data_IF_804627231036
#
_entry.id   IF_804627231036
#
_cell.length_a   1.000
_cell.length_b   1.000
_cell.length_c   1.000
_cell.angle_alpha   90.00
_cell.angle_beta   90.00
_cell.angle_gamma   90.00
#
_symmetry.space_group_name_H-M   'P 1'
#
loop_
_entity.id
_entity.type
_entity.pdbx_description
1 polymer ?
#
# COMPACT_ATOMS: atom_id res chain seq x y z
N UNK A 1 -33.05 -11.63 11.32
CA UNK A 1 -31.67 -10.79 10.68
C UNK A 1 -30.89 -9.83 11.68
N UNK A 2 -31.17 -9.91 13.16
CA UNK A 2 -30.17 -9.43 14.37
C UNK A 2 -30.14 -10.71 14.80
N UNK A 3 -30.65 -11.62 14.95
CA UNK A 3 -30.23 -12.62 15.75
C UNK A 3 -29.07 -13.20 14.76
N UNK A 4 -28.91 -13.31 13.49
CA UNK A 4 -27.86 -13.52 12.31
C UNK A 4 -26.39 -12.82 13.02
N UNK A 5 -26.63 -11.68 12.93
CA UNK A 5 -25.65 -10.66 12.92
C UNK A 5 -25.23 -10.75 14.27
N UNK A 6 -25.88 -11.07 15.30
CA UNK A 6 -25.52 -11.20 17.04
C UNK A 6 -24.41 -12.48 17.37
N UNK A 7 -24.73 -13.58 16.01
CA UNK A 7 -24.04 -14.75 16.05
C UNK A 7 -22.56 -14.26 15.72
N UNK A 8 -22.49 -12.96 15.24
CA UNK A 8 -20.55 -12.82 14.93
C UNK A 8 -20.17 -12.21 16.12
N UNK A 9 -20.86 -12.16 17.45
CA UNK A 9 -20.20 -11.23 18.48
C UNK A 9 -18.84 -12.09 19.10
N UNK A 10 -18.10 -13.10 18.68
CA UNK A 10 -17.36 -14.03 19.28
C UNK A 10 -16.13 -12.63 19.67
N UNK A 11 -16.00 -11.62 18.79
CA UNK A 11 -14.98 -10.38 19.62
C UNK A 11 -15.53 -9.24 19.81
N UNK A 12 -15.42 -8.78 20.98
CA UNK A 12 -16.27 -7.50 21.89
C UNK A 12 -15.76 -6.22 20.91
N UNK A 13 -14.73 -6.39 20.26
CA UNK A 13 -14.30 -5.32 19.75
C UNK A 13 -14.57 -4.85 18.05
N UNK A 14 -15.37 -6.02 17.53
CA UNK A 14 -15.83 -5.65 16.19
C UNK A 14 -16.70 -4.88 15.87
N UNK A 15 -16.83 -3.63 14.92
CA UNK A 15 -18.38 -2.72 14.72
C UNK A 15 -18.40 -3.14 13.45
N UNK A 16 -19.67 -3.83 13.43
CA UNK A 16 -20.48 -4.04 12.46
C UNK A 16 -21.43 -3.20 12.06
N UNK A 17 -21.95 -2.94 10.81
CA UNK A 17 -22.94 -1.74 10.64
C UNK A 17 -24.37 -2.86 10.80
N UNK A 18 -25.32 -2.27 11.23
CA UNK A 18 -26.66 -2.87 11.44
C UNK A 18 -27.26 -3.30 10.19
N UNK A 19 -27.20 -1.90 9.32
CA UNK A 19 -27.73 -1.58 8.41
C UNK A 19 -27.32 -2.24 7.16
N UNK A 20 -26.30 -2.37 6.90
CA UNK A 20 -25.15 -3.14 5.86
C UNK A 20 -24.13 -3.60 6.69
N UNK A 21 -23.86 -4.96 6.72
CA UNK A 21 -23.30 -5.75 7.69
C UNK A 21 -21.96 -6.04 6.94
N UNK A 22 -21.84 -6.24 5.50
CA UNK A 22 -20.63 -6.01 4.70
C UNK A 22 -19.89 -4.96 4.78
N UNK A 23 -20.48 -3.44 4.54
CA UNK A 23 -19.83 -2.38 4.96
C UNK A 23 -18.84 -1.92 6.05
N UNK A 24 -17.54 -1.57 5.84
CA UNK A 24 -16.73 -1.28 6.98
C UNK A 24 -16.38 -0.27 7.58
N UNK A 25 -16.07 0.02 8.63
CA UNK A 25 -15.93 2.16 9.45
C UNK A 25 -14.44 1.90 8.79
N UNK A 26 -14.12 2.74 8.17
CA UNK A 26 -13.14 3.18 7.63
C UNK A 26 -12.76 4.89 7.97
N UNK A 27 -11.79 4.93 7.64
CA UNK A 27 -11.29 6.77 7.83
C UNK A 27 -11.74 7.29 6.51
N UNK A 28 -12.12 8.51 6.44
CA UNK A 28 -11.98 9.10 5.32
C UNK A 28 -11.03 9.62 5.49
N UNK A 29 -10.84 10.67 4.23
CA UNK A 29 -9.34 11.73 3.73
C UNK A 29 -9.50 13.20 4.59
N UNK A 30 -10.52 13.24 5.87
CA UNK A 30 -10.36 14.08 6.44
C UNK A 30 -11.15 13.62 8.09
N UNK A 31 -10.05 12.18 8.54
CA UNK A 31 -10.30 11.74 9.48
C UNK A 31 -11.54 11.28 9.99
N UNK A 32 -12.71 11.57 9.25
CA UNK A 32 -13.97 10.88 9.71
C UNK A 32 -14.47 9.32 9.40
N UNK A 33 -14.93 8.88 10.88
CA UNK A 33 -14.54 7.38 10.54
C UNK A 33 -16.21 6.93 10.16
N UNK A 34 -16.32 6.92 8.59
CA UNK A 34 -17.76 6.51 7.88
C UNK A 34 -17.77 5.13 7.40
N UNK A 35 -19.12 4.59 7.73
CA UNK A 35 -19.53 3.06 6.91
C UNK A 35 -18.83 3.31 5.19
N UNK A 36 -18.27 2.24 4.81
CA UNK A 36 -17.39 2.99 3.47
C UNK A 36 -17.29 1.22 2.95
N UNK A 37 -17.45 0.90 1.43
CA UNK A 37 -16.88 0.40 0.92
C UNK A 37 -15.30 0.89 0.44
N UNK A 38 -14.46 -0.09 -0.11
CA UNK A 38 -13.22 0.27 -0.61
C UNK A 38 -13.07 -0.17 -2.09
N UNK A 39 -13.17 1.41 -2.82
CA UNK A 39 -13.38 0.59 -4.46
C UNK A 39 -12.18 1.34 -4.95
N UNK A 40 -11.32 0.35 -6.12
CA UNK A 40 -10.18 -0.27 -6.73
C UNK A 40 -10.79 -0.03 -8.18
N UNK A 41 -9.89 0.62 -8.34
CA UNK A 41 -9.91 0.84 -10.05
C UNK A 41 -8.27 1.10 -10.62
N UNK A 42 -7.92 -0.02 -11.56
CA UNK A 42 -6.74 0.48 -12.79
C UNK A 42 -7.55 0.65 -14.09
N UNK A 43 -6.41 1.75 -14.43
CA UNK A 43 -6.46 2.73 -15.62
C UNK A 43 -5.33 2.56 -16.71
N UNK A 44 -5.64 2.48 -18.15
CA UNK A 44 -4.99 3.15 -19.06
C UNK A 44 -4.24 4.29 -18.95
N UNK A 45 -3.17 5.12 -19.90
CA UNK A 45 -2.67 6.05 -19.56
C UNK A 45 -4.20 7.23 -20.27
N UNK A 46 -4.62 6.59 -21.16
CA UNK A 46 -6.02 7.21 -21.67
C UNK A 46 -7.14 7.10 -20.97
N UNK A 47 -7.41 6.80 -19.70
CA UNK A 47 -8.35 6.84 -18.70
C UNK A 47 -9.05 6.05 -18.86
N UNK A 48 -9.10 4.62 -19.77
CA UNK A 48 -9.82 3.80 -19.83
C UNK A 48 -9.50 2.66 -18.49
N UNK A 49 -10.39 2.16 -17.63
CA UNK A 49 -10.31 1.46 -16.76
C UNK A 49 -10.48 0.11 -17.33
N UNK A 50 -9.03 -0.70 -17.19
CA UNK A 50 -8.92 -2.24 -17.30
C UNK A 50 -9.25 -3.17 -16.41
N UNK A 51 -9.43 -2.64 -15.04
CA UNK A 51 -10.27 -3.51 -13.89
C UNK A 51 -11.16 -2.91 -12.81
N UNK A 52 -11.93 -3.16 -12.17
CA UNK A 52 -12.38 -2.26 -11.40
C UNK A 52 -13.22 -3.05 -10.34
N UNK A 53 -12.49 -3.24 -8.71
CA UNK A 53 -13.87 -4.05 -7.67
C UNK A 53 -13.74 -3.05 -6.84
N UNK A 54 -14.45 -4.20 -5.77
CA UNK A 54 -15.04 -3.65 -4.18
C UNK A 54 -14.18 -4.71 -3.33
N UNK A 55 -13.60 -4.35 -2.45
CA UNK A 55 -13.11 -4.74 -1.47
C UNK A 55 -13.84 -4.26 -0.25
N UNK A 56 -13.70 -5.32 0.98
CA UNK A 56 -14.00 -4.85 2.76
C UNK A 56 -12.78 -4.36 3.15
N UNK A 57 -11.88 -4.74 3.12
CA UNK A 57 -10.61 -4.68 3.91
C UNK A 57 -9.79 -3.11 3.65
N UNK A 58 -9.76 -2.38 4.51
CA UNK A 58 -9.61 -0.98 4.82
C UNK A 58 -8.24 -0.57 4.21
N UNK A 59 -7.20 -1.47 3.93
CA UNK A 59 -6.13 -1.61 3.75
C UNK A 59 -5.71 -2.06 1.97
N UNK A 60 -5.26 -0.81 1.49
CA UNK A 60 -5.07 -1.21 -0.33
C UNK A 60 -4.72 -2.16 -0.69
N UNK A 61 -3.44 -2.87 0.37
CA UNK A 61 -1.98 -3.32 0.13
C UNK A 61 -1.99 -4.72 -0.64
N UNK A 62 -3.53 -5.16 -0.28
CA UNK A 62 -4.26 -6.92 -0.77
C UNK A 62 -4.90 -6.56 -2.32
N UNK A 63 -5.05 -5.14 -2.33
CA UNK A 63 -5.34 -5.13 -3.65
C UNK A 63 -4.55 -5.27 -4.67
N UNK A 64 -3.40 -4.88 -4.94
CA UNK A 64 -2.29 -4.46 -5.81
C UNK A 64 -2.59 -5.83 -6.68
N UNK A 65 -2.14 -7.16 -5.94
CA UNK A 65 -2.41 -8.50 -6.50
C UNK A 65 -3.78 -8.66 -7.63
N UNK A 66 -4.80 -8.69 -6.52
CA UNK A 66 -6.17 -8.75 -7.25
C UNK A 66 -6.47 -7.73 -8.80
N UNK A 67 -5.88 -6.55 -8.52
CA UNK A 67 -6.63 -5.51 -9.38
C UNK A 67 -5.60 -5.83 -11.00
N UNK A 68 -4.20 -6.29 -10.52
CA UNK A 68 -3.11 -6.47 -11.83
C UNK A 68 -3.56 -7.96 -12.76
N UNK A 69 -3.84 -8.54 -11.80
CA UNK A 69 -4.46 -9.95 -12.17
C UNK A 69 -5.59 -9.90 -12.81
N UNK A 70 -7.08 -9.31 -12.16
CA UNK A 70 -8.07 -9.08 -13.02
C UNK A 70 -7.68 -8.03 -14.33
N UNK A 71 -6.53 -7.20 -14.12
CA UNK A 71 -6.00 -6.30 -15.82
C UNK A 71 -5.78 -7.52 -16.48
N UNK A 72 -4.95 -8.14 -16.20
CA UNK A 72 -4.04 -8.74 -16.83
C UNK A 72 -5.59 -10.19 -17.35
N UNK A 73 -6.25 -10.46 -17.35
CA UNK A 73 -7.19 -11.51 -17.40
C UNK A 73 -7.72 -10.42 -18.60
N UNK A 74 -8.26 -9.43 -18.51
CA UNK A 74 -8.87 -8.50 -19.65
C UNK A 74 -8.29 -7.78 -20.56
N UNK A 75 -7.22 -7.94 -20.46
CA UNK A 75 -6.52 -7.72 -21.93
C UNK A 75 -5.57 -8.75 -22.40
N UNK A 76 -5.68 -8.70 -23.88
CA UNK A 76 -4.77 -9.85 -24.54
C UNK A 76 -3.68 -9.95 -24.10
N UNK A 77 -2.97 -8.76 -23.56
CA UNK A 77 -1.65 -8.79 -23.66
C UNK A 77 -0.98 -7.92 -22.36
N UNK A 78 -0.42 -8.83 -21.20
CA UNK A 78 -0.52 -8.53 -19.75
C UNK A 78 0.11 -7.21 -19.40
N UNK A 79 -0.30 -6.58 -18.39
CA UNK A 79 0.37 -5.19 -18.10
C UNK A 79 2.02 -5.22 -17.80
N UNK A 80 2.83 -4.98 -18.28
CA UNK A 80 4.30 -4.48 -17.74
C UNK A 80 4.75 -3.82 -16.37
N UNK A 81 4.28 -2.05 -17.25
CA UNK A 81 4.44 -1.26 -15.93
C UNK A 81 2.74 -0.68 -14.90
N UNK A 82 3.10 -0.53 -14.06
CA UNK A 82 2.36 -0.68 -13.03
C UNK A 82 3.11 0.54 -12.08
N UNK A 83 1.54 1.74 -11.83
CA UNK A 83 2.14 3.03 -10.84
C UNK A 83 1.10 2.90 -10.09
N UNK A 84 1.21 3.12 -8.53
CA UNK A 84 0.11 2.84 -7.91
C UNK A 84 0.31 3.63 -6.25
N UNK A 85 -0.70 3.79 -5.80
CA UNK A 85 -0.37 4.52 -4.33
C UNK A 85 0.62 4.69 -3.26
N UNK A 86 0.83 5.08 -2.22
CA UNK A 86 1.82 4.77 -1.62
C UNK A 86 1.11 4.13 -0.38
N UNK A 87 -0.35 3.88 -0.92
CA UNK A 87 -1.32 2.78 0.50
C UNK A 87 -1.23 1.13 0.00
N UNK A 88 -0.49 1.19 -1.50
CA UNK A 88 0.22 -0.41 -2.00
C UNK A 88 1.22 -0.43 -1.47
N UNK A 89 1.85 0.52 -0.53
CA UNK A 89 3.54 -0.02 -0.39
C UNK A 89 3.44 -1.58 0.15
N UNK A 90 4.46 -2.49 0.14
CA UNK A 90 4.41 -3.52 1.11
C UNK A 90 5.13 -4.51 0.45
N UNK A 91 6.20 -5.61 1.23
CA UNK A 91 6.73 -6.10 0.82
C UNK A 91 6.29 -7.24 -0.13
N UNK A 92 4.98 -7.72 0.59
CA UNK A 92 4.46 -9.01 -0.31
C UNK A 92 4.08 -8.53 -1.91
N UNK A 93 3.41 -7.05 -2.02
CA UNK A 93 3.40 -6.65 -3.38
C UNK A 93 4.70 -6.53 -3.41
N UNK A 94 5.50 -6.39 -3.43
CA UNK A 94 7.10 -5.69 -4.40
C UNK A 94 7.42 -7.21 -5.12
N UNK A 95 7.50 -8.77 -3.84
CA UNK A 95 7.65 -9.46 -4.32
C UNK A 95 6.52 -10.15 -5.10
N UNK A 96 5.80 -9.93 -5.41
CA UNK A 96 4.28 -10.03 -5.81
C UNK A 96 4.97 -9.57 -7.54
N UNK A 97 4.85 -8.13 -8.05
CA UNK A 97 5.89 -7.68 -8.79
C UNK A 97 6.99 -8.56 -9.63
N UNK A 98 7.91 -8.41 -8.55
CA UNK A 98 9.04 -8.81 -9.44
C UNK A 98 9.20 -10.48 -10.09
N UNK A 99 8.44 -11.52 -9.19
CA UNK A 99 7.99 -12.81 -9.05
C UNK A 99 6.94 -13.12 -10.73
N UNK A 100 6.44 -12.09 -11.09
CA UNK A 100 5.87 -12.08 -12.10
C UNK A 100 5.90 -10.95 -13.16
N UNK A 101 7.41 -10.30 -13.09
CA UNK A 101 8.40 -9.86 -13.96
C UNK A 101 7.76 -8.33 -14.42
N UNK A 102 6.95 -7.72 -13.46
CA UNK A 102 6.18 -6.56 -13.69
C UNK A 102 7.11 -5.21 -12.85
N UNK A 103 7.02 -4.60 -13.62
CA UNK A 103 7.70 -3.27 -13.09
C UNK A 103 6.76 -2.34 -12.44
N UNK A 104 6.77 -2.32 -11.28
CA UNK A 104 6.16 -1.46 -10.45
C UNK A 104 6.58 -0.20 -10.32
N UNK A 105 5.64 1.04 -9.99
CA UNK A 105 6.40 2.43 -9.90
C UNK A 105 5.54 3.01 -8.55
N UNK A 106 5.69 1.96 -7.55
CA UNK A 106 5.11 2.66 -5.71
C UNK A 106 5.81 2.97 -4.76
N UNK A 107 5.79 4.03 -4.31
CA UNK A 107 6.44 4.89 -3.31
C UNK A 107 6.07 4.08 -2.33
N UNK A 108 7.02 3.94 -1.22
CA UNK A 108 6.97 3.38 0.22
C UNK A 108 6.32 4.73 0.91
N UNK A 109 5.73 4.92 1.97
CA UNK A 109 4.48 5.76 3.22
C UNK A 109 5.98 6.75 3.55
N UNK A 110 7.22 6.58 3.66
CA UNK A 110 7.93 7.11 4.31
C UNK A 110 9.06 7.57 3.23
N UNK A 111 8.83 7.94 1.59
CA UNK A 111 9.20 8.73 0.76
C UNK A 111 9.31 10.47 1.11
N UNK A 112 8.57 10.58 1.72
CA UNK A 112 8.30 11.71 1.57
C UNK A 112 9.31 12.23 3.11
N UNK A 113 8.83 11.56 4.17
CA UNK A 113 9.86 11.48 5.62
C UNK A 113 11.04 11.62 5.15
N UNK A 114 11.99 10.99 4.61
CA UNK A 114 13.41 10.89 4.13
C UNK A 114 13.61 12.90 3.53
N UNK A 115 12.51 13.05 2.89
CA UNK A 115 12.81 14.83 2.24
C UNK A 115 13.23 15.72 3.44
N UNK A 116 12.14 15.34 4.81
CA UNK A 116 12.08 16.75 5.69
C UNK A 116 13.07 16.47 6.76
N UNK A 117 14.23 16.03 6.53
CA UNK A 117 15.63 15.69 7.52
C UNK A 117 15.48 15.00 8.97
N UNK A 118 15.89 13.79 8.80
CA UNK A 118 15.82 12.55 10.05
C UNK A 118 16.67 13.28 10.72
N UNK A 119 15.75 12.95 12.24
CA UNK A 119 16.35 13.62 13.71
C UNK A 119 17.93 12.70 13.42
N UNK A 120 18.86 12.94 13.98
CA UNK A 120 20.30 12.43 14.15
C UNK A 120 20.31 11.20 14.91
N UNK A 121 19.22 10.18 15.31
CA UNK A 121 19.64 8.79 15.32
C UNK A 121 18.22 8.14 14.86
N UNK A 122 18.18 8.65 13.71
CA UNK A 122 16.82 7.61 12.63
C UNK A 122 17.53 7.30 12.41
N UNK A 123 17.12 5.32 12.28
CA UNK A 123 17.51 3.71 11.67
C UNK A 123 18.47 3.96 10.48
N UNK A 124 18.23 5.14 9.38
CA UNK A 124 18.82 5.21 8.00
C UNK A 124 20.42 5.93 8.49
N UNK A 125 20.53 6.37 9.67
CA UNK A 125 22.16 7.25 9.89
C UNK A 125 22.75 5.97 10.90
N UNK A 126 22.38 4.59 10.69
CA UNK A 126 23.28 3.63 11.19
C UNK A 126 23.88 2.68 9.81
N UNK A 127 24.66 2.44 10.40
CA UNK A 127 25.64 2.21 8.63
C UNK A 127 25.66 0.47 9.14
N UNK A 128 25.13 -0.15 8.06
CA UNK A 128 25.70 -1.65 8.08
C UNK A 128 27.35 -1.92 7.67
N UNK A 129 27.41 -2.44 8.63
CA UNK A 129 29.17 -3.17 7.90
C UNK A 129 28.92 -5.06 7.50
N UNK A 130 28.44 -4.71 5.99
CA UNK A 130 28.71 -6.33 5.82
C UNK A 130 29.47 -7.27 6.00
N UNK A 131 31.19 -6.82 5.99
CA UNK A 131 31.97 -8.27 6.30
C UNK A 131 31.90 -8.68 7.74
N UNK A 132 31.70 -7.73 8.88
CA UNK A 132 31.22 -8.10 10.39
C UNK A 132 29.62 -7.90 10.87
N UNK A 133 28.87 -8.01 10.15
CA UNK A 133 27.51 -8.38 10.39
C UNK A 133 27.01 -7.53 11.35
N UNK A 134 27.08 -6.45 11.56
CA UNK A 134 27.20 -5.56 12.20
C UNK A 134 26.78 -4.08 12.06
N UNK A 135 25.73 -3.38 12.68
CA UNK A 135 25.59 -1.70 12.55
C UNK A 135 26.38 -0.75 13.82
N UNK A 136 26.71 0.11 12.18
CA UNK A 136 26.81 1.30 13.50
C UNK A 136 26.12 2.51 14.26
N UNK A 137 26.40 2.83 15.13
CA UNK A 137 25.41 3.86 15.61
C UNK A 137 25.82 4.99 15.30
N UNK A 138 25.35 6.55 15.09
CA UNK A 138 26.13 7.75 14.68
C UNK A 138 27.16 7.97 15.98
N UNK A 139 27.14 6.97 17.05
CA UNK A 139 28.38 7.88 18.17
C UNK A 139 29.61 6.40 18.09
N UNK A 140 29.18 5.71 16.94
CA UNK A 140 30.43 4.85 16.54
C UNK A 140 30.04 3.37 17.25
N UNK A 141 29.15 3.46 17.98
CA UNK A 141 28.63 2.30 18.94
C UNK A 141 28.29 0.88 18.30
N UNK A 142 28.75 -0.37 18.33
CA UNK A 142 28.34 -1.58 17.69
C UNK A 142 26.95 -2.30 17.91
N UNK A 143 25.87 -2.45 16.70
CA UNK A 143 25.39 -3.44 17.02
C UNK A 143 25.12 -4.77 16.89
N UNK A 144 25.05 -5.59 17.25
CA UNK A 144 25.61 -7.07 17.04
C UNK A 144 23.97 -7.86 16.67
N UNK A 145 24.01 -8.66 16.00
CA UNK A 145 23.13 -9.33 15.60
C UNK A 145 22.55 -10.44 16.91
N UNK A 146 21.26 -10.11 17.64
CA UNK A 146 21.18 -10.63 18.96
C UNK A 146 20.30 -12.15 18.75
N UNK A 147 19.40 -11.61 17.74
CA UNK A 147 18.45 -13.17 16.98
C UNK A 147 17.83 -12.92 15.77
N UNK A 148 17.28 -14.10 15.11
CA UNK A 148 17.04 -13.84 14.11
C UNK A 148 14.84 -14.81 14.50
N UNK A 149 14.14 -13.73 14.01
CA UNK A 149 12.75 -13.97 14.38
C UNK A 149 12.43 -14.29 12.86
N UNK A 150 12.42 -15.23 12.74
CA UNK A 150 11.09 -16.31 11.46
C UNK A 150 9.65 -16.18 11.93
N UNK A 151 9.17 -15.78 10.33
CA UNK A 151 7.62 -15.72 10.47
C UNK A 151 7.24 -16.50 9.90
N UNK A 152 6.27 -17.53 10.07
CA UNK A 152 5.52 -17.76 8.66
C UNK A 152 3.89 -17.76 9.31
N UNK A 153 3.51 -16.78 8.31
CA UNK A 153 1.90 -16.97 8.07
C UNK A 153 1.44 -17.68 7.09
N UNK A 154 1.54 -18.38 6.75
CA UNK A 154 1.25 -19.45 5.57
C UNK A 154 1.98 -19.08 4.46
N UNK A 155 1.23 -18.53 3.45
CA UNK A 155 2.07 -18.23 2.19
C UNK A 155 2.98 -17.05 2.68
N UNK A 156 3.15 -16.22 3.61
CA UNK A 156 4.35 -15.40 3.78
C UNK A 156 5.59 -15.89 5.12
N UNK A 157 6.49 -16.31 4.05
CA UNK A 157 8.11 -16.67 4.58
C UNK A 157 9.10 -15.51 5.01
N UNK A 158 9.52 -14.69 5.77
CA UNK A 158 10.33 -14.08 6.00
C UNK A 158 11.12 -14.01 7.19
N UNK A 159 12.47 -13.78 6.91
CA UNK A 159 13.25 -13.48 8.36
C UNK A 159 13.83 -12.34 8.83
N UNK A 160 13.40 -11.67 10.03
CA UNK A 160 14.14 -10.19 10.66
C UNK A 160 15.20 -10.53 11.28
N UNK A 161 16.31 -10.05 10.87
CA UNK A 161 17.30 -10.14 11.44
C UNK A 161 17.41 -9.40 12.99
N UNK A 162 17.53 -9.14 14.06
CA UNK A 162 17.23 -8.01 14.84
C UNK A 162 18.46 -7.89 15.16
N UNK A 163 19.20 -6.08 15.25
CA UNK A 163 20.65 -6.45 15.99
C UNK A 163 19.95 -5.12 17.07
N UNK A 164 20.91 -5.65 18.43
CA UNK A 164 20.76 -4.99 19.50
C UNK A 164 22.08 -4.44 20.17
N UNK A 165 22.34 -3.01 20.66
CA UNK A 165 23.39 -1.91 21.46
C UNK A 165 23.12 -2.75 22.39
N UNK A 166 23.69 -3.12 23.10
CA UNK A 166 23.45 -3.85 24.43
C UNK A 166 24.83 -2.13 25.40
N UNK A 167 25.92 -1.71 24.92
CA UNK A 167 26.30 -0.46 24.72
C UNK A 167 25.59 1.20 25.21
N UNK A 168 24.35 1.02 25.00
CA UNK A 168 23.20 1.84 25.15
C UNK A 168 23.52 2.33 26.22
N UNK A 169 23.09 1.31 27.03
CA UNK A 169 23.44 1.63 28.74
C UNK A 169 23.65 2.67 29.08
N UNK A 170 25.20 2.66 29.08
CA UNK A 170 26.17 3.90 29.29
C UNK A 170 26.14 5.28 28.50
N UNK A 171 25.43 5.37 27.41
CA UNK A 171 25.64 6.28 26.67
C UNK A 171 24.78 7.44 26.65
N UNK A 172 25.69 8.29 26.96
CA UNK A 172 24.49 10.13 27.43
C UNK A 172 23.59 10.57 26.15
N UNK A 173 23.81 10.01 25.09
CA UNK A 173 22.80 10.38 23.99
C UNK A 173 21.78 9.03 24.01
N UNK A 174 21.50 8.76 24.83
CA UNK A 174 20.28 7.22 24.90
C UNK A 174 18.78 8.10 24.73
N UNK A 175 18.71 9.60 25.70
CA UNK A 175 17.27 10.09 25.68
C UNK A 175 17.15 10.52 24.22
N UNK A 176 18.23 10.34 23.49
CA UNK A 176 17.93 11.37 22.16
C UNK A 176 17.86 9.95 21.16
N UNK A 177 18.02 8.99 21.49
CA UNK A 177 18.19 8.18 20.53
C UNK A 177 17.50 6.80 20.19
N UNK A 178 16.91 6.64 22.26
CA UNK A 178 15.54 5.22 22.16
C UNK A 178 15.50 5.44 23.52
N UNK A 179 13.96 5.48 23.92
CA UNK A 179 13.33 5.08 24.83
C UNK A 179 13.28 3.92 25.38
N UNK A 180 14.02 2.57 24.83
CA UNK A 180 14.01 1.63 24.63
C UNK A 180 15.15 0.76 25.98
N UNK A 181 15.46 -0.01 26.59
CA UNK A 181 16.91 -0.30 27.58
C UNK A 181 18.11 -0.07 26.06
N UNK A 182 17.83 -0.82 25.25
CA UNK A 182 18.72 -0.83 24.45
C UNK A 182 18.24 -0.01 22.80
N UNK A 183 19.13 0.50 21.93
CA UNK A 183 18.81 0.35 20.74
C UNK A 183 18.43 -0.63 19.43
N UNK A 184 17.54 -1.04 19.08
CA UNK A 184 17.34 -2.16 18.30
C UNK A 184 17.24 -1.67 16.90
N UNK A 185 17.47 -2.43 15.76
CA UNK A 185 17.46 -2.54 14.29
C UNK A 185 16.87 -3.77 14.07
N UNK A 186 15.86 -3.56 13.21
CA UNK A 186 14.82 -5.17 12.53
C UNK A 186 15.20 -4.62 10.98
N UNK A 187 15.99 -5.60 10.74
CA UNK A 187 16.31 -5.89 9.08
C UNK A 187 15.66 -6.89 9.00
N UNK A 188 14.87 -6.42 8.03
CA UNK A 188 14.22 -7.85 7.56
C UNK A 188 14.71 -7.91 6.30
N UNK A 189 14.89 -9.27 5.62
CA UNK A 189 15.77 -9.55 4.59
C UNK A 189 14.70 -9.01 2.71
N UNK A 190 13.62 -8.99 2.80
CA UNK A 190 13.59 -8.14 2.03
C UNK A 190 13.25 -6.94 1.76
N UNK A 191 13.98 -6.19 2.49
CA UNK A 191 14.24 -4.17 2.68
C UNK A 191 14.90 -4.31 1.32
N UNK A 192 15.75 -5.32 0.87
CA UNK A 192 15.90 -4.80 -0.61
C UNK A 192 15.44 -4.13 -1.76
N UNK A 193 13.92 -5.07 -1.43
CA UNK A 193 12.97 -4.65 -2.71
C UNK A 193 12.27 -3.14 -2.56
N UNK A 194 12.44 -2.79 -1.30
CA UNK A 194 11.99 -1.59 -0.72
C UNK A 194 13.21 -0.48 -1.19
N UNK A 195 14.18 -0.82 -1.60
CA UNK A 195 15.65 0.11 -1.79
C UNK A 195 15.72 0.08 -3.52
N UNK A 196 15.29 -1.42 -3.80
CA UNK A 196 15.14 -1.26 -5.18
C UNK A 196 14.08 -0.12 -6.07
N UNK A 197 12.77 -0.40 -4.92
CA UNK A 197 11.79 0.67 -5.84
C UNK A 197 11.88 1.97 -5.42
N UNK A 198 12.65 2.29 -4.17
CA UNK A 198 13.23 3.85 -3.98
C UNK A 198 14.20 4.09 -5.25
N UNK A 199 14.87 3.39 -5.84
CA UNK A 199 16.05 3.90 -6.70
C UNK A 199 15.32 3.88 -8.19
N UNK A 200 14.54 2.78 -8.04
CA UNK A 200 13.76 3.23 -9.65
C UNK A 200 12.70 4.51 -9.54
N UNK A 201 12.47 5.02 -8.68
CA UNK A 201 11.66 6.03 -8.55
C UNK A 201 12.47 7.31 -8.94
N UNK A 202 13.83 7.03 -8.21
CA UNK A 202 14.41 8.30 -8.13
C UNK A 202 14.78 8.44 -10.20
N UNK A 203 15.32 7.49 -10.65
CA UNK A 203 15.25 7.89 -12.34
C UNK A 203 14.30 8.85 -12.62
N UNK A 204 14.79 9.63 -13.71
CA UNK A 204 13.96 10.15 -14.75
C UNK A 204 12.72 9.81 -15.20
N UNK A 205 13.29 8.52 -15.34
CA UNK A 205 11.80 7.57 -15.96
C UNK A 205 11.18 7.17 -15.04
N UNK A 206 11.53 6.57 -13.78
CA UNK A 206 10.65 6.55 -12.82
C UNK A 206 9.88 6.83 -12.05
N UNK A 207 10.16 8.64 -12.29
CA UNK A 207 9.61 9.74 -12.14
C UNK A 207 8.18 10.07 -12.88
N UNK A 208 8.86 10.34 -14.21
CA UNK A 208 7.64 10.71 -15.12
C UNK A 208 6.85 9.16 -15.39
N UNK A 209 7.28 8.14 -15.36
CA UNK A 209 6.04 7.10 -14.69
C UNK A 209 4.96 7.24 -14.01
N UNK A 210 6.01 7.43 -12.58
CA UNK A 210 4.93 7.98 -11.14
C UNK A 210 4.06 9.10 -11.78
N UNK A 211 4.24 9.85 -11.79
CA UNK A 211 4.08 11.11 -12.47
C UNK A 211 2.31 10.78 -13.32
N UNK A 212 2.19 10.08 -14.03
CA UNK A 212 1.55 9.93 -15.07
C UNK A 212 0.25 9.02 -14.29
N UNK A 213 0.12 8.70 -12.82
CA UNK A 213 -1.31 8.75 -11.86
C UNK A 213 -1.90 9.81 -11.55
N UNK A 214 -1.21 11.14 -11.93
CA UNK A 214 -1.97 12.15 -11.45
C UNK A 214 -2.81 12.95 -12.28
N UNK A 215 -2.48 12.09 -13.71
CA UNK A 215 -3.40 12.32 -15.11
C UNK A 215 -3.98 11.32 -15.19
N UNK A 216 -3.86 9.98 -14.45
CA UNK A 216 -5.10 8.89 -14.86
C UNK A 216 -6.19 8.69 -13.64
N UNK A 217 -5.66 8.13 -12.53
CA UNK A 217 -6.73 7.37 -11.34
C UNK A 217 -7.21 8.68 -10.77
N UNK A 218 -6.67 9.79 -10.45
CA UNK A 218 -6.96 10.74 -9.38
C UNK A 218 -8.18 11.79 -10.26
N UNK A 219 -8.12 12.04 -11.87
CA UNK A 219 -8.94 12.63 -12.21
C UNK A 219 -10.91 11.84 -12.77
N UNK A 220 -10.21 11.01 -12.88
CA UNK A 220 -11.46 10.12 -13.11
C UNK A 220 -12.20 9.45 -11.67
N UNK A 221 -11.51 9.53 -10.56
CA UNK A 221 -12.47 9.36 -9.40
C UNK A 221 -12.82 10.62 -9.38
N UNK A 222 -12.06 11.94 -9.34
CA UNK A 222 -12.71 13.46 -9.27
C UNK A 222 -14.14 13.28 -10.11
N UNK A 223 -14.23 13.02 -11.47
CA UNK A 223 -15.03 13.08 -12.23
C UNK A 223 -16.29 12.49 -11.95
N UNK A 224 -16.09 11.14 -11.47
CA UNK A 224 -17.54 10.24 -10.65
C UNK A 224 -18.32 11.14 -9.53
N UNK A 225 -17.08 11.24 -8.72
CA UNK A 225 -17.21 11.94 -7.34
C UNK A 225 -18.02 13.33 -7.24
N UNK A 226 -17.34 14.07 -8.15
CA UNK A 226 -17.87 15.82 -8.12
C UNK A 226 -18.20 16.19 -9.26
N UNK A 227 -18.42 15.30 -10.49
CA UNK A 227 -19.15 15.88 -11.70
C UNK A 227 -20.35 15.14 -11.27
N UNK A 228 -20.31 13.76 -11.13
CA UNK A 228 -21.04 12.92 -11.89
C UNK A 228 -22.55 12.52 -10.35
N UNK A 229 -21.75 13.06 -9.37
CA UNK A 229 -22.35 12.83 -7.75
C UNK A 229 -22.47 11.40 -7.29
N UNK A 230 -21.50 10.47 -7.24
CA UNK A 230 -21.27 9.43 -7.01
C UNK A 230 -20.70 9.29 -6.00
N UNK A 231 -21.27 10.07 -4.92
CA UNK A 231 -20.48 9.94 -3.44
C UNK A 231 -20.91 8.81 -2.28
N UNK A 232 -22.19 8.35 -2.69
CA UNK A 232 -22.75 6.86 -1.85
C UNK A 232 -23.27 6.27 -2.86
N UNK A 233 -23.26 4.49 -2.00
CA UNK A 233 -23.39 3.78 -3.09
C UNK A 233 -25.54 3.10 -2.75
N UNK A 234 -26.47 3.32 -3.99
CA UNK A 234 -27.64 2.72 -3.35
C UNK A 234 -28.05 1.54 -3.08
N UNK A 235 -27.27 0.89 -3.47
CA UNK A 235 -27.39 -0.82 -3.43
C UNK A 235 -26.38 -0.98 -1.82
N UNK A 236 -27.19 -2.00 -1.07
CA UNK A 236 -26.42 -3.12 0.28
C UNK A 236 -26.05 -4.24 -0.08
N UNK A 237 -25.48 -4.56 1.06
CA UNK A 237 -24.40 -5.76 0.63
C UNK A 237 -22.84 -5.72 -0.76
N UNK A 238 -21.98 -6.52 -0.31
CA UNK A 238 -20.82 -6.28 -0.82
C UNK A 238 -20.97 -6.77 -2.79
N UNK A 239 -21.83 -7.35 -3.08
CA UNK A 239 -22.44 -8.35 -4.34
C UNK A 239 -22.62 -6.73 -5.19
N UNK A 240 -23.82 -5.96 -4.43
CA UNK A 240 -25.04 -5.61 -5.31
C UNK A 240 -24.27 -4.32 -5.20
N UNK A 241 -23.10 -3.54 -4.22
CA UNK A 241 -22.51 -2.50 -4.06
C UNK A 241 -21.20 -2.92 -5.89
N UNK A 242 -20.75 -4.12 -5.75
CA UNK A 242 -19.74 -4.09 -6.78
C UNK A 242 -20.60 -4.13 -8.19
N UNK A 243 -21.84 -4.57 -8.56
CA UNK A 243 -22.28 -4.07 -9.67
C UNK A 243 -22.90 -2.99 -9.59
N UNK A 244 -23.10 -1.93 -8.78
CA UNK A 244 -23.35 -0.71 -9.24
C UNK A 244 -21.90 -0.17 -9.36
N UNK A 245 -20.91 -0.33 -8.63
CA UNK A 245 -19.71 0.20 -8.96
C UNK A 245 -19.17 -0.15 -10.76
N UNK A 246 -19.25 -1.14 -10.87
CA UNK A 246 -19.05 -1.99 -12.38
C UNK A 246 -19.59 -1.08 -12.99
N UNK A 247 -21.28 -1.01 -12.90
CA UNK A 247 -22.08 -0.27 -14.34
C UNK A 247 -21.26 1.19 -13.62
N UNK A 248 -21.13 2.03 -12.91
CA UNK A 248 -20.15 3.45 -13.23
C UNK A 248 -18.68 3.37 -13.90
N UNK A 249 -18.04 2.32 -13.82
CA UNK A 249 -17.11 2.35 -14.44
C UNK A 249 -17.13 1.75 -16.45
N UNK A 250 -18.32 0.80 -16.13
CA UNK A 250 -18.82 0.87 -17.75
C UNK A 250 -19.23 2.03 -18.14
N UNK A 251 -19.96 2.81 -18.00
CA UNK A 251 -20.39 4.27 -18.71
C UNK A 251 -19.06 4.96 -18.35
N UNK A 252 -18.22 5.15 -17.91
CA UNK A 252 -17.04 5.76 -17.70
C UNK A 252 -16.47 5.34 -19.04
N UNK A 253 -15.71 4.34 -19.14
CA UNK A 253 -15.24 3.73 -20.31
C UNK A 253 -15.91 3.88 -21.80
N UNK A 254 -17.49 3.99 -21.97
CA UNK A 254 -18.26 4.11 -22.73
C UNK A 254 -18.21 5.70 -23.21
N UNK A 255 -18.24 6.31 -22.52
CA UNK A 255 -18.00 8.24 -22.51
C UNK A 255 -16.39 8.51 -23.37
N UNK A 256 -15.72 7.62 -22.46
CA UNK A 256 -14.12 7.67 -23.08
C UNK A 256 -13.73 6.96 -24.41
N UNK A 257 -13.95 5.94 -24.61
CA UNK A 257 -14.04 5.24 -26.13
C UNK A 257 -14.71 5.75 -27.08
N UNK A 258 -16.11 6.76 -26.75
CA UNK A 258 -17.27 7.73 -27.57
C UNK A 258 -15.97 9.10 -28.12
N UNK A 259 -15.24 9.39 -26.84
CA UNK A 259 -14.28 11.31 -27.26
C UNK A 259 -13.09 10.36 -27.80
N UNK A 260 -12.55 9.02 -27.70
CA UNK A 260 -11.37 8.84 -28.10
C UNK A 260 -11.67 8.54 -29.99
N UNK A 261 -12.91 8.13 -30.18
CA UNK A 261 -13.32 7.80 -31.90
C UNK A 261 -13.93 8.50 -32.80
N UNK A 262 -14.34 10.13 -31.33
CA UNK A 262 -14.61 11.19 -32.28
C UNK A 262 -13.87 12.00 -33.10
N UNK A 263 -12.34 12.01 -32.35
CA UNK A 263 -10.98 12.44 -32.31
C UNK A 263 -10.16 11.70 -33.10
N UNK A 264 -10.25 10.73 -33.55
CA UNK A 264 -9.33 9.56 -34.82
C UNK A 264 -9.81 9.46 -35.92
#
# INVERSE_FOLDING_TARGET
RIKKVMKKFENEKEKINLTDPDARFMKDGHYRIDTSYNCQASLSKEQIMLSSEVITEASDRKALELMVETSDTNLAQPVKDIAADAGYSSYDNYEYLEKNNKIGYIPDQNLREDLKGKGPYHQDRFRYDPEKDIFLCPEGKKLKLDHIRRKDYGYRKFQTKIYKCKDCLTCKKKPLCTRQKYRTINLEDRKILVDQMRNRLQTEKGRKKYLQRLFTTEPVFGHLKYNLGYRHFFLRSLKKVRGEFRLMCIGWNLKKMHKLMAFS
#
